data_IF_147912815022
#
_entry.id   IF_147912815022
#
_cell.length_a   1.000
_cell.length_b   1.000
_cell.length_c   1.000
_cell.angle_alpha   90.00
_cell.angle_beta   90.00
_cell.angle_gamma   90.00
#
_symmetry.space_group_name_H-M   'P 1'
#
loop_
_entity.id
_entity.type
_entity.pdbx_description
1 polymer ?
#
# COMPACT_ATOMS: atom_id res chain seq x y z
N UNK A 1 12.98 2.27 -9.46
CA UNK A 1 13.34 3.19 -9.03
C UNK A 1 12.59 3.57 -8.01
N UNK A 2 13.95 4.23 -6.83
CA UNK A 2 13.94 4.73 -5.65
C UNK A 2 13.17 5.95 -5.62
N UNK A 3 12.14 6.10 -4.83
CA UNK A 3 11.40 7.46 -4.52
C UNK A 3 12.19 8.22 -2.94
N UNK A 4 12.28 9.22 -3.26
CA UNK A 4 12.73 10.20 -1.96
C UNK A 4 11.92 11.27 -1.59
N UNK A 5 11.21 11.31 -0.50
CA UNK A 5 11.06 12.63 0.07
C UNK A 5 11.68 13.06 1.58
N UNK A 6 10.60 13.98 1.62
CA UNK A 6 11.33 15.11 2.44
C UNK A 6 12.29 14.13 4.12
N UNK A 7 11.62 12.78 4.72
CA UNK A 7 11.85 12.10 5.62
C UNK A 7 12.62 10.46 4.56
N UNK A 8 11.72 9.83 3.68
CA UNK A 8 11.76 9.10 3.92
C UNK A 8 12.29 8.32 2.33
N UNK A 9 13.15 7.04 2.60
CA UNK A 9 13.44 6.84 1.21
C UNK A 9 12.68 5.62 0.68
N UNK A 10 12.05 4.90 -0.61
CA UNK A 10 11.10 4.06 -0.93
C UNK A 10 11.94 2.98 -1.77
N UNK A 11 12.24 1.99 -1.10
CA UNK A 11 13.36 1.17 -2.25
C UNK A 11 12.09 -0.21 -2.76
N UNK A 12 12.09 -0.10 -3.97
CA UNK A 12 11.36 -1.15 -4.73
C UNK A 12 11.90 -2.21 -4.01
N UNK A 13 11.35 -3.07 -3.72
CA UNK A 13 11.57 -4.88 -2.74
C UNK A 13 12.43 -5.47 -3.74
N UNK A 14 12.57 -5.66 -4.98
CA UNK A 14 12.97 -5.83 -5.69
C UNK A 14 14.56 -5.26 -5.88
N UNK A 15 14.73 -4.03 -5.39
CA UNK A 15 16.36 -3.66 -5.70
C UNK A 15 16.93 -3.48 -3.98
N UNK A 16 16.26 -4.21 -3.51
CA UNK A 16 16.90 -3.81 -1.69
C UNK A 16 18.29 -5.11 -1.98
N UNK A 17 19.22 -4.58 -1.34
CA UNK A 17 19.95 -5.36 -1.46
C UNK A 17 20.45 -6.27 -0.48
N UNK A 18 19.75 -5.91 0.96
CA UNK A 18 19.40 -7.23 2.13
C UNK A 18 18.57 -7.59 2.12
N UNK A 19 18.46 -8.94 1.13
CA UNK A 19 17.19 -9.71 1.32
C UNK A 19 17.24 -10.11 2.56
N UNK A 20 18.28 -10.61 3.69
CA UNK A 20 17.74 -10.66 5.11
C UNK A 20 16.86 -10.25 5.95
N UNK A 21 17.93 -8.34 5.74
CA UNK A 21 16.97 -7.79 6.68
C UNK A 21 15.54 -7.24 5.92
N UNK A 22 15.29 -7.30 4.83
CA UNK A 22 14.43 -6.96 3.83
C UNK A 22 13.31 -8.02 4.40
N UNK A 23 13.21 -9.64 4.36
CA UNK A 23 12.44 -10.37 4.97
C UNK A 23 12.02 -10.57 6.20
N UNK A 24 13.40 -9.85 7.26
CA UNK A 24 13.19 -9.80 8.78
C UNK A 24 11.97 -8.58 8.76
N UNK A 25 12.13 -7.35 8.37
CA UNK A 25 11.45 -6.31 8.52
C UNK A 25 9.76 -6.81 8.33
N UNK A 26 9.31 -7.54 6.86
CA UNK A 26 8.62 -7.96 6.78
C UNK A 26 8.09 -9.24 7.59
N UNK A 27 8.45 -10.01 8.26
CA UNK A 27 7.79 -11.11 9.42
C UNK A 27 7.60 -9.93 10.48
N UNK A 28 8.69 -9.02 11.28
CA UNK A 28 8.85 -8.02 12.32
C UNK A 28 7.18 -7.13 12.04
N UNK A 29 6.60 -6.84 10.78
CA UNK A 29 5.84 -5.76 10.50
C UNK A 29 4.28 -6.87 10.29
N UNK A 30 4.30 -8.01 9.74
CA UNK A 30 3.07 -8.69 9.68
C UNK A 30 3.04 -10.00 10.69
N UNK A 31 4.16 -10.33 11.77
CA UNK A 31 4.15 -11.26 12.57
C UNK A 31 3.01 -10.54 13.84
N UNK A 32 2.93 -8.91 13.69
CA UNK A 32 3.10 -8.09 15.37
C UNK A 32 1.15 -7.49 15.24
N UNK A 33 0.48 -8.50 15.93
CA UNK A 33 -0.67 -8.28 16.21
C UNK A 33 -1.42 -6.90 16.36
N UNK A 34 -0.75 -6.06 16.47
CA UNK A 34 -1.01 -4.49 16.84
C UNK A 34 -0.98 -3.83 15.23
N UNK A 35 -0.45 -4.05 14.39
CA UNK A 35 -0.74 -3.97 12.87
C UNK A 35 -2.13 -4.85 12.21
N UNK A 36 -2.29 -5.47 12.58
CA UNK A 36 -3.77 -6.42 12.31
C UNK A 36 -4.88 -6.47 13.84
N UNK A 37 -4.99 -5.57 14.50
CA UNK A 37 -6.31 -5.13 15.13
C UNK A 37 -7.53 -5.34 14.54
N UNK A 38 -7.91 -5.14 13.39
CA UNK A 38 -8.87 -5.01 12.52
C UNK A 38 -8.99 -6.55 12.10
N UNK A 39 -7.71 -6.61 11.87
CA UNK A 39 -7.32 -8.59 11.33
C UNK A 39 -6.73 -9.59 11.68
N UNK A 40 -7.11 -10.02 12.94
CA UNK A 40 -5.96 -10.87 14.20
C UNK A 40 -5.75 -12.22 12.49
N UNK A 41 -6.87 -12.71 12.04
CA UNK A 41 -6.73 -13.69 11.12
C UNK A 41 -5.74 -13.68 10.42
N UNK A 42 -5.22 -12.24 9.63
CA UNK A 42 -4.38 -12.49 8.59
C UNK A 42 -2.74 -12.17 9.14
N UNK A 43 -2.74 -12.41 10.62
CA UNK A 43 -1.08 -12.09 11.23
C UNK A 43 -0.68 -13.32 10.87
N UNK A 44 1.00 -12.83 10.23
CA UNK A 44 1.64 -14.35 9.63
C UNK A 44 2.21 -15.19 11.35
N UNK A 45 2.04 -16.67 10.65
CA UNK A 45 2.39 -17.49 11.79
C UNK A 45 3.97 -17.71 11.64
N UNK A 46 4.33 -17.98 10.26
CA UNK A 46 5.87 -18.66 10.19
C UNK A 46 6.52 -17.63 9.57
N UNK A 47 7.75 -17.35 9.41
CA UNK A 47 8.40 -16.88 9.07
C UNK A 47 8.98 -16.79 7.52
N UNK A 48 7.98 -18.10 6.91
CA UNK A 48 8.40 -18.79 5.67
C UNK A 48 6.93 -17.80 4.82
N UNK A 49 6.12 -17.52 5.44
CA UNK A 49 4.95 -16.60 4.65
C UNK A 49 5.46 -15.46 4.47
N UNK A 50 6.70 -14.48 5.14
CA UNK A 50 7.26 -13.72 4.83
C UNK A 50 8.32 -13.93 3.47
N UNK A 51 8.78 -14.78 3.07
CA UNK A 51 9.38 -15.24 2.64
C UNK A 51 8.89 -15.44 0.88
N UNK A 52 7.54 -15.75 0.84
CA UNK A 52 6.64 -16.00 0.23
C UNK A 52 6.43 -14.72 -0.23
N UNK A 53 5.72 -13.88 0.51
CA UNK A 53 5.37 -12.49 0.29
C UNK A 53 6.51 -11.65 -0.20
N UNK A 54 7.74 -11.71 -0.15
CA UNK A 54 8.56 -10.74 -0.52
C UNK A 54 8.67 -11.40 -1.81
N UNK A 55 8.95 -12.63 -2.21
CA UNK A 55 8.86 -12.59 -3.60
C UNK A 55 7.95 -12.92 -4.61
N UNK A 56 6.56 -12.79 -4.06
CA UNK A 56 5.66 -12.26 -4.46
C UNK A 56 5.50 -10.84 -4.92
N UNK A 57 6.14 -10.03 -4.29
CA UNK A 57 6.15 -8.67 -4.86
C UNK A 57 7.66 -8.23 -5.40
N UNK A 58 8.46 -9.08 -5.14
CA UNK A 58 9.91 -9.12 -6.03
C UNK A 58 8.88 -9.07 -7.40
N UNK A 59 8.16 -10.27 -7.57
CA UNK A 59 8.01 -10.65 -8.99
C UNK A 59 7.02 -9.97 -9.63
N UNK A 60 5.83 -8.91 -8.94
CA UNK A 60 5.51 -7.79 -9.21
C UNK A 60 5.90 -6.84 -9.82
N UNK A 61 7.58 -6.01 -9.27
CA UNK A 61 8.24 -5.46 -9.88
C UNK A 61 9.00 -5.92 -11.29
N UNK A 62 8.91 -7.64 -10.90
CA UNK A 62 9.65 -7.93 -12.35
C UNK A 62 8.79 -7.93 -13.45
N UNK A 63 8.09 -8.17 -13.25
CA UNK A 63 7.07 -8.62 -14.41
C UNK A 63 6.09 -7.73 -15.04
N UNK A 64 6.25 -6.53 -13.97
CA UNK A 64 4.43 -5.64 -13.83
C UNK A 64 5.34 -3.97 -13.65
N UNK A 65 6.78 -3.94 -13.67
CA UNK A 65 7.35 -2.71 -13.17
C UNK A 65 6.21 -1.99 -12.24
N UNK A 66 6.16 -2.75 -11.56
CA UNK A 66 5.51 -1.67 -9.78
C UNK A 66 5.00 -2.43 -9.33
N UNK A 67 5.16 -2.39 -7.76
CA UNK A 67 4.88 -3.16 -6.88
C UNK A 67 4.80 -2.28 -5.22
N UNK A 68 5.17 -3.03 -4.45
CA UNK A 68 5.36 -2.19 -3.01
C UNK A 68 6.54 -1.81 -2.77
N UNK A 69 6.92 -0.77 -2.33
CA UNK A 69 8.34 -0.35 -1.82
C UNK A 69 8.29 -0.75 -0.17
N UNK A 70 9.84 -1.25 0.11
CA UNK A 70 10.63 -1.03 1.59
C UNK A 70 10.26 0.50 2.02
N UNK A 71 9.97 1.18 2.73
CA UNK A 71 9.63 2.27 3.26
C UNK A 71 10.68 2.64 4.61
N UNK A 72 12.38 3.34 3.94
CA UNK A 72 13.13 3.68 5.14
C UNK A 72 13.05 4.84 6.02
N UNK A 73 13.12 4.62 6.99
CA UNK A 73 13.33 6.09 8.06
C UNK A 73 14.65 5.89 8.56
N UNK A 74 15.55 6.92 8.71
CA UNK A 74 16.46 7.14 9.72
C UNK A 74 17.33 5.57 9.79
N UNK A 75 17.38 5.22 8.35
CA UNK A 75 18.35 4.03 7.87
C UNK A 75 17.81 2.85 8.41
N UNK A 76 16.30 2.85 8.78
CA UNK A 76 15.87 1.48 8.98
C UNK A 76 14.30 1.34 8.02
N UNK A 77 14.21 -0.43 7.89
CA UNK A 77 12.47 0.00 7.30
C UNK A 77 11.53 0.06 8.69
N UNK A 78 10.83 1.05 8.39
CA UNK A 78 9.50 1.21 9.20
C UNK A 78 8.32 0.72 9.18
N UNK A 79 7.83 0.33 7.55
CA UNK A 79 6.81 -0.18 6.71
C UNK A 79 7.19 -0.52 5.16
N UNK A 80 5.93 -1.05 4.71
CA UNK A 80 5.50 -1.17 3.11
C UNK A 80 4.64 0.18 2.60
N UNK A 81 4.82 0.46 1.61
CA UNK A 81 3.80 1.00 1.07
C UNK A 81 3.72 1.08 -0.53
N UNK A 82 2.75 1.36 -1.10
CA UNK A 82 3.35 1.49 -2.75
C UNK A 82 1.71 1.20 -3.59
N UNK A 83 1.75 1.26 -4.84
CA UNK A 83 0.53 0.50 -5.60
C UNK A 83 0.80 -0.76 -6.65
N UNK A 84 0.10 -1.39 -6.67
CA UNK A 84 0.19 -2.63 -7.55
C UNK A 84 -0.97 -2.79 -8.56
N UNK A 85 -0.93 -3.67 -9.17
CA UNK A 85 -1.47 -3.83 -10.66
C UNK A 85 -2.50 -5.43 -10.20
N UNK A 86 -3.83 -4.70 -10.18
CA UNK A 86 -4.99 -5.49 -9.54
C UNK A 86 -6.69 -5.45 -10.69
N UNK A 87 -6.87 -6.56 -10.39
CA UNK A 87 -7.83 -6.98 -11.29
C UNK A 87 -9.42 -7.22 -10.19
N UNK A 88 -10.26 -6.30 -9.88
CA UNK A 88 -11.24 -5.80 -9.23
C UNK A 88 -12.68 -5.69 -10.27
N UNK A 89 -13.37 -7.08 -10.07
CA UNK A 89 -14.58 -7.21 -10.72
C UNK A 89 -14.07 -7.21 -12.35
N UNK A 90 -13.00 -7.00 -12.78
CA UNK A 90 -12.56 -7.51 -14.28
C UNK A 90 -12.13 -6.19 -14.73
N UNK A 91 -11.98 -5.30 -13.87
CA UNK A 91 -11.40 -4.20 -14.16
C UNK A 91 -9.52 -4.16 -13.62
N UNK A 92 -8.68 -3.52 -14.52
CA UNK A 92 -7.87 -3.44 -14.45
C UNK A 92 -7.15 -2.44 -13.77
N UNK A 93 -6.94 -2.26 -12.44
CA UNK A 93 -6.51 -1.36 -11.20
C UNK A 93 -6.00 -0.96 -10.64
N UNK A 94 -5.00 -0.51 -9.91
CA UNK A 94 -3.50 0.20 -8.61
C UNK A 94 -4.84 0.01 -7.50
N UNK A 95 -3.85 -1.39 -6.90
CA UNK A 95 -4.17 -1.47 -5.53
C UNK A 95 -2.85 -0.84 -4.32
N UNK A 96 -4.00 0.06 -4.12
CA UNK A 96 -3.05 0.54 -2.96
C UNK A 96 -2.49 0.29 -1.38
N UNK A 97 -1.64 -0.37 -1.23
CA UNK A 97 -1.20 -0.99 -0.04
C UNK A 97 -0.10 0.11 1.13
N UNK A 98 -0.25 0.12 2.31
CA UNK A 98 0.68 0.61 3.10
C UNK A 98 0.79 -0.51 4.80
N UNK A 99 1.78 -0.87 5.50
CA UNK A 99 1.65 -0.94 6.63
C UNK A 99 2.87 -0.75 7.36
N UNK A 100 2.85 -0.21 8.41
CA UNK A 100 4.20 0.34 9.15
C UNK A 100 4.33 -0.58 10.78
N UNK A 101 5.14 -0.85 11.37
CA UNK A 101 5.17 -1.24 12.72
C UNK A 101 4.97 0.13 13.57
N UNK A 102 4.34 -0.56 14.87
CA UNK A 102 3.94 0.24 15.49
C UNK A 102 4.11 1.70 16.20
N UNK A 103 5.74 1.29 16.42
CA UNK A 103 6.68 2.24 16.47
C UNK A 103 6.95 4.21 15.62
N UNK A 104 6.75 3.35 14.29
CA UNK A 104 6.36 4.50 13.33
C UNK A 104 5.06 4.80 12.94
N UNK A 105 4.17 4.65 13.53
CA UNK A 105 2.87 5.39 13.31
C UNK A 105 2.62 6.61 13.99
N UNK A 106 0.95 7.48 13.74
CA UNK A 106 1.44 8.65 14.47
C UNK A 106 2.37 9.58 13.45
N UNK A 107 3.41 9.49 13.14
CA UNK A 107 4.13 10.37 12.55
C UNK A 107 4.04 10.83 11.07
N UNK A 108 2.94 10.62 10.36
CA UNK A 108 2.36 11.35 8.67
C UNK A 108 3.30 10.15 7.92
N UNK A 109 4.46 9.13 8.62
CA UNK A 109 5.26 8.45 7.43
C UNK A 109 4.05 7.87 6.58
N UNK A 110 2.98 7.15 6.61
CA UNK A 110 2.26 6.56 5.53
C UNK A 110 1.64 7.01 4.90
N UNK A 111 1.39 8.55 5.30
CA UNK A 111 0.81 9.42 4.24
C UNK A 111 1.89 9.94 3.30
N UNK A 112 2.83 10.38 3.74
CA UNK A 112 4.33 10.65 2.64
C UNK A 112 4.82 9.23 2.39
N UNK A 113 4.76 8.06 2.41
CA UNK A 113 5.28 7.40 1.75
C UNK A 113 3.90 6.65 0.49
N UNK A 114 2.69 7.08 0.84
CA UNK A 114 1.65 6.91 -0.12
C UNK A 114 1.52 7.41 -0.99
N UNK A 115 1.64 9.01 -1.02
CA UNK A 115 1.03 9.76 -1.34
C UNK A 115 2.51 9.93 -2.77
N UNK A 116 3.71 9.83 -2.38
CA UNK A 116 4.54 9.18 -3.17
C UNK A 116 4.77 8.47 -4.09
N UNK A 117 4.28 7.40 -3.69
CA UNK A 117 3.87 6.30 -4.68
C UNK A 117 3.09 6.41 -5.44
N UNK A 118 1.44 7.19 -4.87
CA UNK A 118 0.56 7.58 -6.11
C UNK A 118 0.83 8.36 -7.06
N UNK A 119 1.62 9.77 -6.44
CA UNK A 119 2.01 11.08 -7.39
C UNK A 119 3.35 10.07 -8.38
N UNK A 120 4.13 9.05 -8.10
CA UNK A 120 4.86 7.99 -9.08
C UNK A 120 4.23 7.46 -9.86
N UNK A 121 3.02 6.80 -9.61
CA UNK A 121 2.39 6.26 -10.38
C UNK A 121 0.94 6.89 -11.31
N UNK A 122 0.96 8.04 -11.21
CA UNK A 122 -0.25 9.03 -12.02
C UNK A 122 -0.10 9.39 -13.11
N UNK A 123 1.56 8.99 -14.26
CA UNK A 123 1.20 9.01 -15.01
C UNK A 123 0.73 7.47 -16.16
N UNK A 124 0.91 6.44 -15.10
CA UNK A 124 -0.09 5.12 -15.71
C UNK A 124 -1.32 5.29 -16.17
N UNK A 125 -1.84 6.50 -15.92
CA UNK A 125 -3.51 7.06 -16.14
C UNK A 125 -4.39 5.89 -16.02
N UNK A 126 -4.41 4.91 -15.08
CA UNK A 126 -4.90 4.25 -14.13
C UNK A 126 -5.66 4.99 -12.77
N UNK A 127 -6.76 4.03 -12.57
CA UNK A 127 -7.72 3.97 -11.52
C UNK A 127 -6.76 3.52 -10.27
N UNK A 128 -6.85 4.52 -9.45
CA UNK A 128 -6.22 3.89 -7.77
C UNK A 128 -7.29 3.44 -6.97
N UNK A 129 -7.34 2.13 -6.36
CA UNK A 129 -8.08 2.01 -5.21
C UNK A 129 -7.57 1.54 -4.17
N UNK A 130 -7.68 1.40 -3.02
CA UNK A 130 -7.53 0.86 -1.61
C UNK A 130 -8.56 -0.02 -1.47
N UNK A 131 -8.14 -1.60 -0.72
CA UNK A 131 -9.32 -1.70 -0.52
C UNK A 131 -9.39 -1.97 0.98
N UNK A 132 -10.10 -1.74 2.14
CA UNK A 132 -9.98 -1.29 3.59
C UNK A 132 -11.09 -1.89 4.31
N UNK A 133 -10.72 -2.79 5.52
CA UNK A 133 -11.69 -2.86 6.50
C UNK A 133 -12.40 -2.01 7.17
N UNK A 134 -13.74 -1.96 7.09
CA UNK A 134 -14.42 -0.98 7.81
C UNK A 134 -13.86 -0.67 9.19
N UNK A 135 -13.50 -1.81 10.08
CA UNK A 135 -12.90 -1.72 11.30
C UNK A 135 -11.36 -1.02 11.48
N UNK A 136 -10.93 -0.64 10.71
CA UNK A 136 -9.39 -0.29 10.38
C UNK A 136 -9.36 1.67 10.15
N UNK A 137 -10.58 1.78 11.29
CA UNK A 137 -10.76 3.40 11.68
C UNK A 137 -9.51 4.60 10.75
N UNK A 138 -8.10 4.23 11.11
CA UNK A 138 -6.48 4.59 10.92
C UNK A 138 -6.71 4.80 9.28
N UNK A 139 -6.72 3.37 8.85
CA UNK A 139 -7.33 3.49 7.41
C UNK A 139 -7.77 4.18 6.75
N UNK A 140 -9.08 3.89 6.60
CA UNK A 140 -10.30 4.72 6.38
C UNK A 140 -9.67 6.49 6.65
N UNK A 141 -9.15 6.99 7.72
CA UNK A 141 -9.19 8.28 7.45
C UNK A 141 -7.87 8.64 6.72
N UNK A 142 -7.00 7.83 6.47
CA UNK A 142 -5.33 8.24 6.01
C UNK A 142 -6.10 8.29 4.32
N UNK A 143 -6.58 6.91 3.95
CA UNK A 143 -7.07 7.16 2.46
C UNK A 143 -8.26 8.35 2.43
N UNK A 144 -8.96 8.41 3.22
CA UNK A 144 -9.58 9.78 2.73
C UNK A 144 -8.72 11.18 2.82
N UNK A 145 -7.48 11.11 3.77
CA UNK A 145 -6.49 12.54 3.79
C UNK A 145 -5.88 12.06 2.43
N UNK A 146 -5.59 11.02 1.72
CA UNK A 146 -4.92 11.37 0.14
C UNK A 146 -5.98 11.16 -1.04
N UNK A 147 -7.21 11.72 -0.80
CA UNK A 147 -8.11 12.30 -1.79
C UNK A 147 -8.94 11.01 -2.24
N UNK A 148 -9.06 9.82 -1.57
CA UNK A 148 -9.94 8.59 -1.81
C UNK A 148 -11.43 8.51 -1.19
N UNK A 149 -12.39 7.85 -2.09
CA UNK A 149 -13.51 8.21 -1.33
C UNK A 149 -13.86 6.59 -1.62
N UNK A 150 -15.19 6.23 -0.73
CA UNK A 150 -15.99 5.09 -0.41
C UNK A 150 -16.69 5.06 -1.65
N UNK A 151 -16.71 3.49 -2.60
CA UNK A 151 -17.35 3.31 -3.33
C UNK A 151 -18.19 1.99 -3.02
N UNK A 152 -19.20 2.23 -2.78
CA UNK A 152 -20.13 0.69 -2.11
C UNK A 152 -20.75 -0.69 -3.24
N UNK A 153 -20.65 0.18 -4.84
CA UNK A 153 -21.28 -0.61 -5.38
C UNK A 153 -19.93 -1.37 -5.83
N UNK A 154 -18.56 -1.08 -5.59
CA UNK A 154 -17.60 -2.11 -5.58
C UNK A 154 -16.97 -2.75 -4.54
N UNK A 155 -17.69 -3.13 -3.78
CA UNK A 155 -16.93 -3.69 -2.29
C UNK A 155 -16.78 -5.10 -2.58
N UNK A 156 -15.57 -5.63 -2.08
CA UNK A 156 -15.37 -6.97 -2.89
C UNK A 156 -16.40 -8.25 -1.48
N UNK A 157 -16.31 -7.46 -0.59
CA UNK A 157 -16.71 -7.89 0.80
C UNK A 157 -17.56 -7.41 1.39
N UNK A 158 -18.63 -7.59 2.72
CA UNK A 158 -19.18 -6.66 3.96
C UNK A 158 -17.43 -6.53 4.57
N UNK A 159 -16.57 -6.91 4.47
CA UNK A 159 -15.26 -6.83 5.36
C UNK A 159 -14.10 -6.07 4.81
N UNK A 160 -14.52 -5.79 3.03
CA UNK A 160 -13.27 -5.26 2.61
C UNK A 160 -14.02 -4.19 1.54
N UNK A 161 -13.94 -2.89 2.32
CA UNK A 161 -14.62 -1.70 1.48
C UNK A 161 -13.57 -1.44 0.51
N UNK A 162 -14.13 -0.83 -0.60
CA UNK A 162 -13.77 -0.40 -1.92
C UNK A 162 -13.60 1.42 -1.72
N UNK A 163 -12.81 1.50 -1.89
CA UNK A 163 -12.44 3.56 -2.11
C UNK A 163 -11.05 3.57 -2.92
N UNK A 164 -12.05 4.84 -3.82
CA UNK A 164 -11.66 5.00 -4.82
C UNK A 164 -10.77 6.65 -4.86
N UNK A 165 -9.33 6.65 -5.48
CA UNK A 165 -9.09 7.86 -5.44
C UNK A 165 -9.48 8.82 -7.07
N UNK A 166 -9.91 10.17 -6.12
CA UNK A 166 -10.79 11.01 -6.90
C UNK A 166 -9.39 11.62 -7.85
N UNK A 167 -9.83 11.66 -8.87
CA UNK A 167 -8.80 12.71 -9.86
C UNK A 167 -9.62 13.78 -10.02
N UNK A 168 -8.94 14.75 -9.93
CA UNK A 168 -9.41 15.94 -10.10
C UNK A 168 -9.94 16.65 -11.57
N UNK A 169 -9.00 15.73 -12.43
CA UNK A 169 -9.23 15.81 -14.00
C UNK A 169 -10.51 14.92 -14.25
N UNK A 170 -11.17 13.94 -13.73
CA UNK A 170 -12.28 13.35 -14.44
C UNK A 170 -13.60 14.00 -13.77
N UNK A 171 -13.42 14.92 -12.59
CA UNK A 171 -14.90 15.40 -12.45
C UNK A 171 -15.31 16.48 -13.05
N UNK A 172 -14.21 17.01 -14.08
CA UNK A 172 -14.44 18.20 -15.50
C UNK A 172 -15.29 17.27 -16.40
N UNK A 173 -15.28 16.41 -16.45
CA UNK A 173 -16.06 15.57 -17.71
C UNK A 173 -17.74 15.34 -17.41
N UNK A 174 -17.66 14.45 -16.47
CA UNK A 174 -18.98 14.66 -15.72
C UNK A 174 -19.74 15.16 -15.50
N UNK A 175 -19.86 16.83 -15.62
CA UNK A 175 -20.53 17.87 -15.49
C UNK A 175 -20.90 18.45 -17.03
N UNK A 176 -20.44 17.70 -17.99
CA UNK A 176 -20.63 18.38 -19.22
C UNK A 176 -21.55 17.39 -20.51
N UNK A 177 -22.29 16.43 -19.42
CA UNK A 177 -23.31 15.44 -20.12
C UNK A 177 -24.53 15.64 -19.15
#
# INVERSE_FOLDING_TARGET
MILSTERLSLIPVNEFRDVNALTDALWEIHSDTRTYSHRPDLVMKQRSEAIELRDQWTEDWQQKGRGYYAVSYQGEIVGFAGVRHYILAGDAVLNTYYRFRPGAQGKGLAYEAVKAALDASAQLGKECIAIISPDNLPSVTLARRLGFRRSPDRDVSPEDQVYVLQNPQNEATANQL
#
